data_IF_919388020260
#
_entry.id   IF_919388020260
#
_cell.length_a   1.000
_cell.length_b   1.000
_cell.length_c   1.000
_cell.angle_alpha   90.00
_cell.angle_beta   90.00
_cell.angle_gamma   90.00
#
_symmetry.space_group_name_H-M   'P 1'
#
loop_
_entity.id
_entity.type
_entity.pdbx_description
1 polymer ?
#
# COMPACT_ATOMS: atom_id res chain seq x y z
N UNK A 1 13.34 23.57 -9.18
CA UNK A 1 12.42 22.60 -9.00
C UNK A 1 12.01 22.54 -7.75
N UNK A 2 10.63 22.12 -7.34
CA UNK A 2 9.92 21.99 -6.29
C UNK A 2 10.76 21.22 -5.27
N UNK A 3 10.53 21.51 -4.17
CA UNK A 3 11.32 21.11 -3.12
C UNK A 3 11.05 19.96 -2.48
N UNK A 4 9.76 19.41 -2.88
CA UNK A 4 8.94 18.12 -2.88
C UNK A 4 9.07 16.61 -3.71
N UNK A 5 9.37 17.62 -4.76
CA UNK A 5 9.69 16.74 -6.11
C UNK A 5 11.28 16.48 -5.67
N UNK A 6 12.47 17.64 -5.27
CA UNK A 6 13.96 16.54 -5.22
C UNK A 6 13.62 15.85 -4.14
N UNK A 7 13.03 15.87 -2.79
CA UNK A 7 12.94 15.17 -1.70
C UNK A 7 12.33 14.38 -2.15
N UNK A 8 11.40 13.80 -3.07
CA UNK A 8 10.26 12.38 -3.54
C UNK A 8 11.41 11.92 -4.48
N UNK A 9 12.27 12.63 -4.96
CA UNK A 9 13.41 11.70 -6.16
C UNK A 9 14.71 10.97 -5.31
N UNK A 10 14.90 12.11 -4.13
CA UNK A 10 15.92 11.12 -3.01
C UNK A 10 15.40 10.35 -2.96
N UNK A 11 14.36 10.13 -2.35
CA UNK A 11 13.73 9.02 -1.97
C UNK A 11 13.46 7.71 -2.50
N UNK A 12 12.90 8.14 -4.23
CA UNK A 12 12.77 6.77 -4.61
C UNK A 12 14.27 6.32 -5.26
N UNK A 13 15.34 6.83 -4.87
CA UNK A 13 17.00 6.47 -5.57
C UNK A 13 17.36 5.70 -4.20
N UNK A 14 16.61 6.08 -2.97
CA UNK A 14 16.65 4.91 -1.71
C UNK A 14 15.98 3.62 -1.90
N UNK A 15 14.83 3.83 -2.19
CA UNK A 15 14.15 2.51 -2.72
C UNK A 15 14.96 1.72 -3.49
N UNK A 16 15.49 1.98 -4.62
CA UNK A 16 16.17 1.12 -5.89
C UNK A 16 17.19 1.13 -4.97
N UNK A 17 18.27 1.81 -4.37
CA UNK A 17 19.17 0.97 -3.75
C UNK A 17 19.01 0.00 -3.21
N UNK A 18 18.12 0.00 -2.44
CA UNK A 18 18.03 -0.90 -1.72
C UNK A 18 17.02 -2.66 -2.09
N UNK A 19 16.64 -2.22 -3.54
CA UNK A 19 16.46 -3.01 -4.35
C UNK A 19 18.11 -3.80 -5.38
N UNK A 20 18.79 -2.97 -5.31
CA UNK A 20 19.85 -3.30 -6.23
C UNK A 20 20.57 -4.91 -6.04
N UNK A 21 20.59 -5.34 -4.71
CA UNK A 21 20.83 -6.57 -4.19
C UNK A 21 19.89 -8.04 -4.43
N UNK A 22 18.54 -7.35 -4.90
CA UNK A 22 17.11 -8.11 -4.84
C UNK A 22 16.82 -8.78 -6.44
N UNK A 23 17.01 -10.05 -6.70
CA UNK A 23 16.51 -10.23 -8.27
C UNK A 23 15.12 -9.81 -8.35
N UNK A 24 15.11 -9.44 -9.38
CA UNK A 24 14.05 -8.34 -10.31
C UNK A 24 13.11 -9.45 -11.31
N UNK A 25 11.80 -10.16 -10.88
CA UNK A 25 10.86 -11.27 -10.90
C UNK A 25 9.85 -10.66 -11.19
N UNK A 26 8.91 -11.49 -12.12
CA UNK A 26 7.37 -11.03 -11.97
C UNK A 26 6.88 -11.33 -11.04
N UNK A 27 7.22 -12.13 -10.26
CA UNK A 27 6.29 -12.33 -8.63
C UNK A 27 6.47 -11.02 -7.46
N UNK A 28 7.83 -9.92 -8.29
CA UNK A 28 8.24 -8.59 -7.41
C UNK A 28 6.59 -7.95 -7.17
N UNK A 29 6.35 -7.68 -5.58
CA UNK A 29 5.64 -6.48 -5.73
C UNK A 29 5.84 -5.18 -5.16
N UNK A 30 5.81 -3.97 -5.41
CA UNK A 30 5.96 -2.91 -4.73
C UNK A 30 4.94 -1.96 -4.25
N UNK A 31 4.18 -1.82 -3.30
CA UNK A 31 3.19 -0.62 -2.83
C UNK A 31 3.77 -0.01 -1.89
N UNK A 32 2.51 1.19 -2.30
CA UNK A 32 2.50 2.03 -0.85
C UNK A 32 1.74 2.24 -0.28
N UNK A 33 1.85 2.43 1.14
CA UNK A 33 0.24 2.16 1.87
C UNK A 33 -0.23 3.35 2.33
N UNK A 34 -1.19 3.78 2.67
CA UNK A 34 -1.38 5.01 3.92
C UNK A 34 -1.63 4.25 5.16
N UNK A 35 -0.67 5.40 6.34
CA UNK A 35 -0.62 4.44 8.07
C UNK A 35 -0.59 5.82 8.68
N UNK A 36 -0.87 5.48 9.68
CA UNK A 36 -0.14 6.07 10.73
C UNK A 36 0.82 6.12 12.11
N UNK A 37 1.72 6.53 12.45
CA UNK A 37 2.92 6.00 13.36
C UNK A 37 2.00 6.15 14.84
N UNK A 38 2.34 4.74 15.29
CA UNK A 38 1.76 5.05 17.06
C UNK A 38 1.92 5.94 17.92
N UNK A 39 3.08 6.01 17.95
CA UNK A 39 3.53 7.71 19.01
C UNK A 39 3.88 8.79 18.43
N UNK A 40 3.61 8.96 17.20
CA UNK A 40 3.40 10.36 16.47
C UNK A 40 2.42 11.51 17.76
N UNK A 41 2.45 12.15 18.25
CA UNK A 41 1.74 13.23 18.89
C UNK A 41 1.57 14.22 17.76
N UNK A 42 0.64 14.25 17.06
CA UNK A 42 0.26 15.71 15.87
C UNK A 42 1.47 16.92 16.11
N UNK A 43 2.09 17.33 15.54
CA UNK A 43 2.87 18.43 15.92
C UNK A 43 2.07 19.53 16.59
N UNK A 44 0.58 19.75 16.73
CA UNK A 44 0.51 20.55 17.34
C UNK A 44 0.39 20.64 18.86
N UNK A 45 0.57 19.39 19.17
CA UNK A 45 1.42 19.01 20.95
C UNK A 45 2.66 19.43 21.45
N UNK A 46 3.50 19.56 20.26
CA UNK A 46 4.71 19.81 20.48
C UNK A 46 5.37 20.85 20.22
N UNK A 47 5.26 21.76 21.10
CA UNK A 47 6.11 23.18 21.26
C UNK A 47 7.78 23.24 21.09
N UNK A 48 7.78 24.14 20.33
CA UNK A 48 9.01 24.86 20.17
C UNK A 48 10.45 24.35 20.77
N UNK A 49 10.71 22.89 19.70
CA UNK A 49 12.37 22.69 20.51
C UNK A 49 13.52 22.54 19.26
N UNK A 50 13.00 22.05 17.84
CA UNK A 50 13.70 21.86 16.78
C UNK A 50 13.31 22.69 15.32
N UNK A 51 14.27 23.32 14.71
CA UNK A 51 13.95 24.47 14.30
C UNK A 51 12.88 23.98 13.07
N UNK A 52 12.05 25.12 12.33
CA UNK A 52 11.18 25.00 11.47
C UNK A 52 11.13 24.55 10.07
N UNK A 53 12.48 24.02 9.73
CA UNK A 53 12.53 23.45 8.94
C UNK A 53 12.53 21.74 8.53
N UNK A 54 12.86 21.24 10.06
CA UNK A 54 12.81 19.72 10.01
C UNK A 54 11.34 19.30 10.12
N UNK A 55 10.51 20.17 10.20
CA UNK A 55 8.89 19.97 10.53
C UNK A 55 8.07 19.27 8.35
N UNK A 56 9.47 20.42 7.60
CA UNK A 56 8.58 20.25 6.60
C UNK A 56 9.16 19.45 5.39
N UNK A 57 9.97 18.40 6.09
CA UNK A 57 10.84 17.28 4.87
C UNK A 57 10.01 16.20 4.71
N UNK A 58 10.06 15.19 4.00
CA UNK A 58 9.83 14.01 4.16
C UNK A 58 10.70 13.01 4.27
N UNK A 59 11.03 12.20 5.37
CA UNK A 59 11.40 11.61 6.37
C UNK A 59 11.51 10.19 6.68
N UNK A 60 12.75 9.43 6.24
CA UNK A 60 12.46 7.89 6.43
C UNK A 60 12.78 7.53 8.00
N UNK A 61 11.93 7.26 8.86
CA UNK A 61 11.92 6.91 10.23
C UNK A 61 11.50 5.66 10.13
N UNK A 62 11.71 4.79 11.90
CA UNK A 62 11.62 3.90 12.44
C UNK A 62 10.56 4.03 12.82
N UNK A 63 9.10 3.54 12.87
CA UNK A 63 8.31 3.92 13.62
C UNK A 63 7.12 2.57 13.64
N UNK A 64 6.59 2.80 14.72
CA UNK A 64 5.44 1.41 15.12
C UNK A 64 4.34 2.12 13.97
N UNK A 65 3.87 1.01 12.66
CA UNK A 65 2.62 1.59 11.90
C UNK A 65 1.68 1.29 12.03
N UNK A 66 0.62 1.87 12.27
CA UNK A 66 -0.95 1.11 12.46
C UNK A 66 -1.28 1.55 11.08
N UNK A 67 -1.57 0.74 9.97
CA UNK A 67 -2.04 0.52 9.09
C UNK A 67 -3.91 1.13 9.07
N UNK A 68 -4.01 1.80 7.75
CA UNK A 68 -4.92 2.45 7.50
C UNK A 68 -5.59 3.70 7.83
N UNK A 69 -6.99 4.41 7.49
CA UNK A 69 -7.37 5.51 7.23
C UNK A 69 -8.70 5.16 7.98
N UNK A 70 -9.31 6.73 8.13
CA UNK A 70 -10.24 7.13 8.80
C UNK A 70 -11.72 6.98 7.96
N UNK A 71 -12.29 6.09 8.70
CA UNK A 71 -13.79 6.17 7.64
C UNK A 71 -14.10 7.18 6.44
N UNK A 72 -14.25 8.24 7.24
CA UNK A 72 -14.53 9.63 6.25
C UNK A 72 -13.78 9.84 5.21
N UNK A 73 -12.18 9.76 5.52
CA UNK A 73 -11.00 10.17 4.77
C UNK A 73 -11.11 8.93 3.56
N UNK A 74 -11.17 7.91 4.19
CA UNK A 74 -11.28 6.60 2.96
C UNK A 74 -12.26 7.28 2.16
N UNK A 75 -13.50 7.43 2.16
CA UNK A 75 -15.05 7.64 1.14
C UNK A 75 -14.28 8.68 0.68
N UNK A 76 -13.28 9.95 0.84
CA UNK A 76 -13.00 10.84 -0.19
C UNK A 76 -12.11 10.51 -1.08
N UNK A 77 -11.19 9.44 -0.13
CA UNK A 77 -10.13 9.19 -1.32
C UNK A 77 -10.60 8.32 -2.50
N UNK A 78 -12.08 7.29 -2.16
CA UNK A 78 -12.71 6.81 -3.11
C UNK A 78 -13.23 7.11 -4.17
N UNK A 79 -13.73 8.81 -4.06
CA UNK A 79 -14.01 9.62 -4.40
C UNK A 79 -13.09 10.05 -5.71
N UNK A 80 -12.15 10.27 -4.94
CA UNK A 80 -10.97 11.09 -5.70
C UNK A 80 -10.50 9.98 -6.77
N UNK A 81 -10.09 8.24 -6.57
CA UNK A 81 -9.60 7.99 -7.06
C UNK A 81 -10.86 7.00 -8.18
N UNK A 82 -11.77 7.60 -7.98
CA UNK A 82 -12.62 7.33 -8.88
C UNK A 82 -13.13 8.05 -9.94
N UNK A 83 -12.92 9.23 -9.87
CA UNK A 83 -12.62 10.31 -10.47
C UNK A 83 -11.41 10.15 -11.47
N UNK A 84 -10.59 9.94 -11.00
CA UNK A 84 -9.33 9.67 -12.08
C UNK A 84 -9.31 8.28 -13.03
N UNK A 85 -10.23 7.10 -12.59
CA UNK A 85 -10.34 6.37 -13.63
C UNK A 85 -10.68 6.45 -14.72
N UNK A 86 -10.05 5.74 -15.83
CA UNK A 86 -10.09 5.29 -17.23
C UNK A 86 -11.69 4.66 -17.17
N UNK A 87 -12.30 4.32 -18.47
CA UNK A 87 -13.41 3.55 -18.38
C UNK A 87 -12.61 2.29 -18.60
N UNK A 88 -13.04 1.20 -17.90
CA UNK A 88 -13.01 -0.62 -17.69
C UNK A 88 -11.79 -0.52 -16.70
N UNK A 89 -11.52 0.71 -15.83
CA UNK A 89 -10.56 0.37 -15.13
C UNK A 89 -10.98 0.32 -13.19
N UNK A 90 -11.89 0.24 -13.18
CA UNK A 90 -12.70 -0.02 -12.25
C UNK A 90 -13.26 -1.55 -11.74
N UNK A 91 -12.77 -1.88 -10.64
CA UNK A 91 -13.27 -3.39 -10.58
C UNK A 91 -13.37 -3.90 -8.88
N UNK A 92 -14.14 -4.29 -8.18
CA UNK A 92 -14.70 -4.88 -7.30
C UNK A 92 -14.82 -6.10 -6.95
N UNK A 93 -14.35 -6.50 -5.52
CA UNK A 93 -14.17 -8.05 -5.03
C UNK A 93 -14.40 -7.92 -3.75
N UNK A 94 -14.68 -9.13 -3.52
CA UNK A 94 -15.31 -9.33 -1.75
C UNK A 94 -14.47 -11.11 -2.09
N UNK A 95 -13.93 -10.96 -0.75
CA UNK A 95 -12.39 -11.91 -0.57
C UNK A 95 -12.42 -12.28 0.75
N UNK A 96 -12.06 -13.72 1.30
CA UNK A 96 -11.93 -13.60 2.38
C UNK A 96 -10.03 -14.37 2.34
N UNK A 97 -9.16 -14.12 3.37
CA UNK A 97 -8.02 -13.99 3.41
C UNK A 97 -7.71 -15.06 4.90
N UNK A 98 -7.24 -16.08 4.64
CA UNK A 98 -6.85 -17.28 5.51
C UNK A 98 -5.37 -17.62 5.66
N UNK A 99 -4.59 -16.82 7.00
CA UNK A 99 -3.12 -17.32 6.64
C UNK A 99 -3.19 -18.51 7.62
N UNK A 100 -2.37 -19.39 7.38
CA UNK A 100 -1.72 -21.28 7.50
C UNK A 100 -0.62 -21.53 7.11
N UNK A 101 0.47 -21.55 8.08
CA UNK A 101 1.64 -22.27 8.14
C UNK A 101 2.69 -21.64 7.14
N UNK A 102 2.18 -19.94 7.57
CA UNK A 102 3.06 -19.06 6.47
C UNK A 102 2.54 -18.57 4.53
N UNK A 103 1.13 -19.38 4.11
CA UNK A 103 0.83 -19.40 3.21
C UNK A 103 -0.32 -18.79 3.73
N UNK A 104 -1.07 -18.00 2.55
CA UNK A 104 -2.00 -17.27 2.27
C UNK A 104 -3.12 -17.10 1.43
N UNK A 105 -4.16 -17.96 2.11
CA UNK A 105 -5.35 -18.60 1.17
C UNK A 105 -6.41 -17.58 0.79
N UNK A 106 -6.91 -17.36 -0.47
CA UNK A 106 -7.47 -16.23 -0.81
C UNK A 106 -8.88 -17.12 -1.23
N UNK A 107 -9.84 -16.58 -0.36
CA UNK A 107 -11.44 -17.45 -0.87
C UNK A 107 -11.96 -16.50 -1.37
N UNK A 108 -13.50 -16.55 -2.17
CA UNK A 108 -14.87 -15.79 -2.80
C UNK A 108 -15.69 -15.88 -1.61
N UNK A 109 -16.02 -14.83 -1.86
CA UNK A 109 -17.42 -14.38 -0.85
C UNK A 109 -16.68 -13.97 0.68
N UNK A 110 -17.70 -13.64 1.56
CA UNK A 110 -17.19 -13.09 3.01
C UNK A 110 -16.99 -14.36 3.91
N UNK A 111 -17.87 -15.68 3.19
CA UNK A 111 -18.42 -17.05 3.86
C UNK A 111 -16.90 -17.66 3.67
N UNK A 112 -15.87 -17.56 2.78
CA UNK A 112 -14.58 -18.04 2.81
C UNK A 112 -15.41 -19.87 2.02
N UNK A 113 -15.35 -19.64 0.91
CA UNK A 113 -16.25 -20.40 0.41
C UNK A 113 -15.28 -21.04 -0.37
N UNK A 114 -14.63 -20.54 -1.85
CA UNK A 114 -14.09 -21.37 -2.69
C UNK A 114 -12.43 -20.70 -2.64
N UNK A 115 -11.67 -21.72 -2.81
CA UNK A 115 -10.03 -21.16 -2.54
C UNK A 115 -10.09 -21.00 -3.59
N UNK A 116 -9.80 -19.69 -4.17
CA UNK A 116 -9.19 -19.38 -6.03
C UNK A 116 -8.08 -18.92 -5.87
N UNK A 117 -6.84 -18.73 -5.00
CA UNK A 117 -5.71 -18.63 -4.75
C UNK A 117 -4.46 -18.92 -3.80
N UNK A 118 -3.56 -19.67 -3.54
CA UNK A 118 -2.74 -19.83 -2.35
C UNK A 118 -1.33 -18.68 -3.02
N UNK A 119 -1.24 -18.10 -1.90
CA UNK A 119 0.48 -17.45 -2.59
C UNK A 119 1.00 -17.52 -1.05
N UNK A 120 2.39 -17.36 -1.21
CA UNK A 120 3.73 -17.77 -0.52
C UNK A 120 4.06 -15.69 -0.62
N UNK A 121 3.56 -14.86 0.54
CA UNK A 121 4.36 -13.49 0.56
C UNK A 121 5.76 -13.11 1.28
N UNK A 122 6.54 -13.48 0.85
CA UNK A 122 7.74 -13.15 1.49
C UNK A 122 8.31 -11.19 1.48
N UNK A 123 7.93 -10.44 2.28
CA UNK A 123 8.80 -8.84 2.64
C UNK A 123 9.81 -9.02 2.14
N UNK A 124 10.22 -8.33 1.43
CA UNK A 124 11.77 -8.07 0.86
C UNK A 124 12.82 -6.86 1.82
N UNK A 125 11.95 -5.93 2.18
CA UNK A 125 11.98 -4.52 3.03
C UNK A 125 10.87 -3.89 3.00
N UNK A 126 10.87 -2.67 4.09
CA UNK A 126 9.57 -1.96 3.86
C UNK A 126 10.20 -0.29 4.31
N UNK A 127 10.37 0.76 4.02
CA UNK A 127 10.69 1.70 4.00
C UNK A 127 9.30 3.40 4.81
N UNK A 128 9.17 3.25 6.02
CA UNK A 128 8.70 4.20 6.78
C UNK A 128 8.82 5.47 6.61
N UNK A 129 7.91 6.45 5.71
CA UNK A 129 7.92 7.76 5.47
C UNK A 129 7.27 8.71 6.18
N UNK A 130 7.30 9.37 6.96
CA UNK A 130 6.67 10.63 7.93
C UNK A 130 6.65 11.61 6.62
N UNK A 131 5.24 11.82 6.28
CA UNK A 131 4.66 12.68 5.31
C UNK A 131 4.34 14.26 5.95
N UNK A 132 5.24 15.22 5.71
CA UNK A 132 5.18 16.22 6.49
C UNK A 132 3.70 16.82 5.82
N UNK A 133 3.09 17.97 7.16
CA UNK A 133 1.73 17.87 6.67
C UNK A 133 0.63 16.99 5.77
N UNK A 134 0.94 16.12 6.00
CA UNK A 134 -0.40 15.34 5.53
C UNK A 134 -0.74 14.36 6.31
N UNK A 135 -2.37 14.26 5.96
CA UNK A 135 -3.55 13.46 7.77
C UNK A 135 -2.54 12.21 7.78
N UNK A 136 -2.25 11.40 6.66
CA UNK A 136 -1.23 10.34 7.05
C UNK A 136 0.17 10.01 6.67
N UNK A 137 1.07 9.58 7.12
CA UNK A 137 2.22 8.69 6.49
C UNK A 137 2.05 7.62 5.73
N UNK A 138 3.00 7.66 4.87
CA UNK A 138 3.37 6.13 4.00
C UNK A 138 4.40 5.51 4.57
N UNK A 139 3.65 3.85 3.89
CA UNK A 139 4.98 2.86 3.78
C UNK A 139 5.08 2.33 3.15
N UNK A 140 5.96 2.31 1.93
CA UNK A 140 6.69 1.90 1.22
C UNK A 140 7.01 0.27 1.40
N UNK A 141 6.30 -1.38 0.64
CA UNK A 141 6.59 -2.41 1.09
C UNK A 141 7.36 -2.89 -0.49
N UNK A 142 8.20 -4.04 -0.18
CA UNK A 142 8.53 -4.69 -1.51
C UNK A 142 8.43 -5.69 -1.07
N UNK A 143 7.67 -6.95 -2.03
CA UNK A 143 7.80 -8.38 -1.58
C UNK A 143 8.02 -9.30 -2.52
N UNK A 144 7.89 -10.49 -2.15
CA UNK A 144 7.73 -11.40 -3.20
C UNK A 144 6.30 -12.29 -3.11
N UNK A 145 5.83 -12.17 -3.97
CA UNK A 145 4.56 -12.80 -4.09
C UNK A 145 4.74 -13.99 -4.68
N UNK A 146 4.81 -15.54 -4.49
CA UNK A 146 4.74 -16.31 -5.16
C UNK A 146 3.41 -16.94 -5.17
N UNK A 147 2.83 -17.37 -6.43
CA UNK A 147 1.72 -18.39 -6.40
C UNK A 147 1.76 -19.94 -6.22
N UNK A 148 1.16 -20.80 -5.58
CA UNK A 148 1.29 -21.78 -5.37
C UNK A 148 -0.25 -22.61 -5.83
N UNK A 149 0.03 -23.68 -6.46
CA UNK A 149 -1.31 -24.55 -6.58
C UNK A 149 -2.49 -24.75 -5.52
N UNK A 150 -3.12 -24.20 -5.82
CA UNK A 150 -4.57 -24.63 -5.16
C UNK A 150 -4.33 -26.16 -4.26
N UNK A 151 -4.79 -26.26 -3.44
CA UNK A 151 -5.37 -26.96 -2.98
C UNK A 151 -6.68 -28.14 -3.81
N UNK A 152 -6.32 -29.24 -4.29
CA UNK A 152 -7.69 -29.75 -4.86
C UNK A 152 -8.77 -29.76 -3.94
N UNK A 153 -8.84 -29.90 -3.07
CA UNK A 153 -9.71 -29.76 -1.84
C UNK A 153 -9.74 -28.38 -1.07
N UNK A 154 -10.56 -27.35 -1.91
CA UNK A 154 -11.00 -26.17 -1.06
C UNK A 154 -11.42 -26.66 0.43
N UNK A 155 -10.37 -27.00 1.28
CA UNK A 155 -10.96 -27.23 2.47
C UNK A 155 -10.00 -25.56 3.33
N UNK A 156 -11.43 -24.69 3.46
CA UNK A 156 -10.95 -23.45 4.20
C UNK A 156 -10.29 -24.04 5.67
N UNK A 157 -9.46 -23.26 5.93
CA UNK A 157 -8.54 -23.96 6.94
C UNK A 157 -9.19 -23.85 8.57
N UNK A 158 -9.51 -24.66 9.44
CA UNK A 158 -10.22 -24.71 10.25
C UNK A 158 -9.60 -23.99 10.97
N UNK A 159 -8.78 -23.90 11.62
CA UNK A 159 -7.46 -23.22 12.16
C UNK A 159 -6.77 -21.59 11.38
N UNK A 160 -7.16 -20.67 12.05
CA UNK A 160 -5.96 -19.34 10.99
C UNK A 160 -6.38 -17.87 11.37
N UNK A 161 -5.79 -16.82 10.78
CA UNK A 161 -6.61 -15.85 11.09
C UNK A 161 -6.83 -15.37 10.05
N UNK A 162 -8.76 -14.49 10.13
CA UNK A 162 -8.91 -14.70 8.88
C UNK A 162 -9.99 -13.02 8.67
N UNK A 163 -9.00 -12.67 8.08
CA UNK A 163 -9.51 -11.05 7.16
C UNK A 163 -10.58 -10.98 6.00
N UNK A 164 -11.55 -10.26 6.51
CA UNK A 164 -12.88 -10.47 5.15
C UNK A 164 -12.29 -9.32 4.27
N UNK A 165 -12.54 -9.18 3.39
CA UNK A 165 -12.03 -7.62 2.47
C UNK A 165 -13.00 -7.63 1.29
N UNK A 166 -13.72 -6.18 1.32
CA UNK A 166 -14.52 -5.58 0.43
C UNK A 166 -13.52 -4.64 -0.33
N UNK A 167 -12.86 -4.51 -1.23
CA UNK A 167 -11.96 -3.94 -1.84
C UNK A 167 -12.49 -3.89 -3.36
N UNK A 168 -12.80 -2.03 -3.38
CA UNK A 168 -12.68 -1.47 -4.75
C UNK A 168 -11.09 -1.31 -5.18
N UNK A 169 -10.98 -1.58 -6.55
CA UNK A 169 -9.86 -1.79 -7.08
C UNK A 169 -9.28 -0.90 -8.61
N UNK A 170 -9.05 0.47 -8.66
CA UNK A 170 -8.43 1.05 -9.95
C UNK A 170 -7.49 1.22 -10.01
N UNK A 171 -7.55 0.84 -11.47
CA UNK A 171 -6.06 1.07 -12.94
C UNK A 171 -5.87 2.31 -13.34
N UNK A 172 -4.86 2.85 -12.83
CA UNK A 172 -4.30 3.98 -13.90
C UNK A 172 -2.82 3.70 -14.01
N UNK A 173 -3.47 3.25 -15.74
CA UNK A 173 -1.59 2.96 -16.49
C UNK A 173 -0.83 2.21 -15.72
N UNK A 174 -0.08 2.24 -15.63
CA UNK A 174 1.17 1.22 -14.94
C UNK A 174 1.25 0.37 -13.10
N UNK A 175 -0.19 1.42 -12.75
CA UNK A 175 -0.30 1.52 -11.31
C UNK A 175 -1.85 1.05 -10.88
N UNK A 176 -2.22 0.59 -9.61
CA UNK A 176 -3.25 0.09 -9.14
C UNK A 176 -3.43 0.42 -7.72
N UNK A 177 -4.84 1.44 -7.63
CA UNK A 177 -5.44 1.75 -6.07
C UNK A 177 -5.79 0.81 -5.97
N UNK A 178 -5.77 0.22 -4.51
CA UNK A 178 -6.73 -0.77 -3.49
C UNK A 178 -7.36 -0.21 -2.73
N UNK A 179 -8.21 0.25 -2.29
CA UNK A 179 -9.11 0.50 -1.70
C UNK A 179 -9.96 -0.60 -0.68
N UNK A 180 -9.74 -0.83 0.33
CA UNK A 180 -9.74 -2.29 0.99
C UNK A 180 -10.84 -1.69 2.05
N UNK A 181 -11.94 -2.17 2.58
CA UNK A 181 -12.37 -2.37 3.88
C UNK A 181 -12.19 -3.78 4.65
N UNK A 182 -11.35 -3.72 5.32
CA UNK A 182 -11.08 -5.17 6.14
C UNK A 182 -11.33 -5.39 7.34
N UNK A 183 -11.95 -6.46 7.80
CA UNK A 183 -12.98 -6.66 8.88
C UNK A 183 -11.84 -7.85 9.55
N UNK A 184 -11.68 -7.89 10.81
CA UNK A 184 -10.86 -9.27 11.56
C UNK A 184 -11.39 -8.71 13.06
N UNK A 185 -11.88 -10.26 13.52
CA UNK A 185 -12.13 -9.94 14.74
C UNK A 185 -13.52 -9.32 15.14
N UNK A 186 -14.57 -8.60 14.23
CA UNK A 186 -15.22 -7.64 14.93
C UNK A 186 -14.92 -5.81 14.46
N UNK A 187 -13.30 -5.66 14.17
CA UNK A 187 -12.73 -4.97 14.05
C UNK A 187 -12.94 -4.24 12.71
N UNK A 188 -12.92 -3.37 11.92
CA UNK A 188 -12.93 -2.86 10.48
C UNK A 188 -11.91 -1.84 10.65
N UNK A 189 -11.02 -2.06 9.33
CA UNK A 189 -10.02 -1.03 9.18
C UNK A 189 -10.28 -0.74 7.91
N UNK A 190 -9.46 0.21 6.92
CA UNK A 190 -9.69 1.07 5.92
C UNK A 190 -8.42 1.44 5.64
N UNK A 191 -7.90 -0.09 4.37
CA UNK A 191 -6.49 0.22 4.03
C UNK A 191 -6.89 0.64 2.34
N UNK A 192 -6.11 1.74 2.62
CA UNK A 192 -5.39 2.21 1.16
C UNK A 192 -4.50 1.71 0.32
N UNK A 193 -3.86 1.82 -0.35
CA UNK A 193 -2.40 1.47 -1.44
C UNK A 193 -2.17 1.54 -2.55
N UNK A 194 -1.46 2.06 -3.29
CA UNK A 194 -1.00 2.31 -4.63
C UNK A 194 -0.15 1.07 -4.26
N UNK A 195 -0.18 0.35 -5.85
CA UNK A 195 0.62 -0.83 -5.80
C UNK A 195 1.39 -0.83 -7.66
N UNK A 196 2.31 -1.09 -7.76
CA UNK A 196 2.88 -1.04 -8.87
C UNK A 196 2.77 -1.88 -9.59
N UNK A 197 2.03 -2.20 -11.07
CA UNK A 197 1.75 -2.92 -12.42
C UNK A 197 2.89 -3.33 -13.08
N UNK A 198 3.35 -4.52 -13.05
CA UNK A 198 4.39 -5.13 -14.03
C UNK A 198 3.72 -5.55 -14.91
N UNK A 199 4.46 -5.79 -16.31
CA UNK A 199 3.81 -6.61 -17.34
C UNK A 199 4.65 -7.70 -17.54
N UNK A 200 3.79 -8.94 -17.82
CA UNK A 200 4.94 -10.22 -17.74
C UNK A 200 5.18 -10.33 -18.99
N UNK A 201 5.22 -9.38 -19.71
CA UNK A 201 5.94 -9.61 -21.75
C UNK A 201 6.92 -8.60 -21.62
N UNK A 202 7.19 -8.01 -20.05
CA UNK A 202 8.92 -7.02 -20.27
C UNK A 202 9.16 -7.70 -18.80
N UNK A 203 10.48 -7.39 -19.33
CA UNK A 203 11.29 -7.31 -18.19
C UNK A 203 11.14 -6.69 -17.09
N UNK A 204 10.93 -6.76 -15.42
CA UNK A 204 11.00 -5.82 -14.20
C UNK A 204 12.12 -4.90 -14.77
N UNK A 205 13.36 -5.25 -14.63
CA UNK A 205 14.16 -4.19 -14.29
C UNK A 205 14.06 -3.24 -15.65
N UNK A 206 13.25 -3.15 -16.66
CA UNK A 206 13.05 -2.20 -17.78
C UNK A 206 11.95 -1.11 -17.44
N UNK A 207 10.74 -1.50 -16.60
CA UNK A 207 9.91 -1.14 -15.83
C UNK A 207 10.12 -0.12 -14.54
N UNK A 208 10.85 -0.90 -13.62
CA UNK A 208 11.05 -0.33 -12.17
C UNK A 208 12.10 0.81 -12.55
N UNK A 209 11.93 1.59 -12.89
CA UNK A 209 13.09 3.07 -12.91
C UNK A 209 12.79 4.05 -12.25
N UNK A 210 13.77 4.39 -12.12
CA UNK A 210 13.79 5.74 -10.73
C UNK A 210 12.30 6.82 -10.78
N UNK A 211 12.00 7.07 -11.94
CA UNK A 211 10.79 8.32 -12.72
C UNK A 211 9.35 6.75 -12.28
N UNK A 212 9.67 5.74 -12.09
CA UNK A 212 8.44 4.88 -12.42
C UNK A 212 8.34 5.04 -11.12
N UNK A 213 9.56 4.76 -9.52
CA UNK A 213 8.98 5.18 -8.45
C UNK A 213 8.53 6.48 -7.93
N UNK A 214 9.45 7.42 -8.56
CA UNK A 214 8.83 8.82 -8.35
C UNK A 214 7.51 9.03 -8.67
N UNK A 215 6.57 8.49 -9.48
CA UNK A 215 4.83 8.41 -9.93
C UNK A 215 4.83 7.74 -9.24
N UNK A 216 5.01 6.25 -8.53
CA UNK A 216 4.55 5.76 -7.69
C UNK A 216 4.72 6.67 -6.26
N UNK A 217 5.02 7.49 -5.52
CA UNK A 217 5.33 8.28 -4.32
C UNK A 217 4.46 9.51 -4.45
N UNK A 218 4.82 9.67 -5.96
CA UNK A 218 3.86 11.03 -5.96
C UNK A 218 2.21 10.82 -5.97
N UNK A 219 1.69 9.62 -6.06
CA UNK A 219 0.17 9.22 -6.57
C UNK A 219 0.24 8.72 -5.03
N UNK A 220 0.88 8.31 -4.12
CA UNK A 220 0.86 8.12 -2.90
C UNK A 220 0.59 9.33 -1.88
N UNK A 221 1.56 10.17 -2.26
CA UNK A 221 1.55 11.73 -1.71
C UNK A 221 0.23 12.43 -1.22
N UNK A 222 -0.13 12.41 -3.14
CA UNK A 222 -1.32 13.27 -3.14
C UNK A 222 -2.60 12.47 -2.36
N UNK A 223 -2.88 10.98 -2.40
CA UNK A 223 -3.78 10.27 -1.46
C UNK A 223 -3.29 11.15 0.62
N UNK A 224 -2.04 10.76 1.07
CA UNK A 224 -2.02 11.13 1.85
C UNK A 224 -2.30 12.52 2.42
N UNK A 225 -1.94 13.52 1.39
CA UNK A 225 -2.66 14.99 1.65
C UNK A 225 -3.79 15.51 1.21
N UNK A 226 -4.31 14.71 0.62
CA UNK A 226 -5.70 14.74 0.09
C UNK A 226 -6.75 15.41 1.28
N UNK A 227 -6.86 14.84 2.15
CA UNK A 227 -8.36 15.30 3.04
C UNK A 227 -7.42 16.38 4.18
N UNK A 228 -5.86 16.86 3.94
CA UNK A 228 -5.66 18.41 4.71
C UNK A 228 -5.71 19.62 3.72
N UNK A 229 -6.19 19.36 2.17
CA UNK A 229 -6.64 20.46 1.96
C UNK A 229 -7.65 21.52 1.99
N UNK A 230 -8.52 21.18 3.16
CA UNK A 230 -9.21 22.13 3.84
C UNK A 230 -8.70 22.59 4.95
N UNK A 231 -8.04 24.08 4.57
CA UNK A 231 -7.73 24.79 5.54
C UNK A 231 -7.91 26.37 4.56
#
# INVERSE_FOLDING_TARGET
MDELAAQRLALAREVLNRLGSIELDPSLEVEVRLCKFANERRPSDVSRSMGAAADKALRIVSAKVVPGVGANDFSLIEAFCVSKSQEGGVSRSITCDVKNKGLRYTFTGEDCTTCIECTDKKKLFSVDVLVPFGAYNIRISVSKEKRIPVPERSVTPKTGFKRKKDRLSIVDGSFRYDLTKVTENGATVYEVEVEGMFSSSEDVSKQLTEQWVDQLLDKALTLATLTNRRA
#
